data_IF_995739933535
#
_entry.id   IF_995739933535
#
_cell.length_a   1.000
_cell.length_b   1.000
_cell.length_c   1.000
_cell.angle_alpha   90.00
_cell.angle_beta   90.00
_cell.angle_gamma   90.00
#
_symmetry.space_group_name_H-M   'P 1'
#
loop_
_entity.id
_entity.type
_entity.pdbx_description
1 polymer ?
#
# COMPACT_ATOMS: atom_id res chain seq x y z
N UNK A 1 16.62 14.67 -14.57
CA UNK A 1 16.30 14.08 -15.05
C UNK A 1 16.42 12.65 -14.98
N UNK A 2 15.34 11.66 -14.36
CA UNK A 2 16.16 10.04 -14.22
C UNK A 2 15.67 9.85 -15.88
N UNK A 3 15.99 8.52 -16.19
CA UNK A 3 15.31 8.38 -17.84
C UNK A 3 13.67 7.29 -17.20
N UNK A 4 13.29 7.55 -16.08
CA UNK A 4 12.37 6.84 -15.67
C UNK A 4 10.82 8.08 -15.96
N UNK A 5 11.50 9.24 -15.85
CA UNK A 5 10.30 10.29 -16.60
C UNK A 5 9.91 10.57 -17.71
N UNK A 6 10.51 9.79 -18.83
CA UNK A 6 10.45 9.04 -20.07
C UNK A 6 9.18 8.14 -20.33
N UNK A 7 9.39 7.27 -19.34
CA UNK A 7 8.97 5.84 -19.20
C UNK A 7 7.51 6.20 -18.20
N UNK A 8 7.22 7.63 -17.46
CA UNK A 8 5.83 7.67 -16.97
C UNK A 8 5.17 8.88 -17.13
N UNK A 9 5.06 9.18 -18.01
CA UNK A 9 4.71 10.70 -18.54
C UNK A 9 3.83 11.35 -17.70
N UNK A 10 3.20 10.91 -16.81
CA UNK A 10 2.22 12.24 -16.10
C UNK A 10 2.83 12.20 -14.61
N UNK A 11 4.11 11.80 -14.68
CA UNK A 11 4.76 12.16 -13.30
C UNK A 11 5.24 13.11 -13.12
N UNK A 12 4.90 14.24 -12.06
CA UNK A 12 5.13 15.67 -11.62
C UNK A 12 6.76 15.66 -11.55
N UNK A 13 7.29 16.72 -11.57
CA UNK A 13 8.40 17.08 -11.12
C UNK A 13 8.70 16.87 -9.97
N UNK A 14 10.18 16.08 -9.25
CA UNK A 14 10.29 15.40 -8.30
C UNK A 14 9.37 14.37 -7.71
N UNK A 15 8.58 13.71 -8.48
CA UNK A 15 7.95 12.33 -7.85
C UNK A 15 8.87 11.26 -7.78
N UNK A 16 9.96 11.31 -8.00
CA UNK A 16 10.93 10.32 -7.92
C UNK A 16 12.17 10.65 -7.26
N UNK A 17 12.82 11.62 -6.34
CA UNK A 17 13.35 11.82 -5.53
C UNK A 17 13.58 11.01 -4.13
N UNK A 18 14.80 10.38 -4.26
CA UNK A 18 15.27 9.56 -2.98
C UNK A 18 14.37 8.16 -3.40
N UNK A 19 14.02 7.74 -4.83
CA UNK A 19 13.25 6.65 -5.10
C UNK A 19 13.89 5.79 -5.79
N UNK A 20 14.40 4.41 -5.05
CA UNK A 20 15.38 3.57 -5.67
C UNK A 20 14.87 2.51 -6.80
N UNK A 21 15.78 2.25 -7.54
CA UNK A 21 14.82 0.89 -8.67
C UNK A 21 16.40 0.18 -8.69
N UNK A 22 15.94 -1.64 -8.51
CA UNK A 22 17.32 -2.44 -8.86
C UNK A 22 16.98 -2.95 -9.93
N UNK A 23 16.46 -1.88 -10.86
CA UNK A 23 16.09 -2.34 -12.43
C UNK A 23 16.33 -0.88 -13.15
N UNK A 24 16.87 -1.29 -14.47
CA UNK A 24 17.12 0.04 -15.51
C UNK A 24 15.75 0.26 -16.07
N UNK A 25 16.38 1.91 -16.52
CA UNK A 25 15.01 1.71 -17.67
C UNK A 25 14.51 1.15 -18.69
N UNK A 26 15.82 0.35 -19.41
CA UNK A 26 15.70 -0.59 -20.56
C UNK A 26 15.07 -1.71 -19.90
N UNK A 27 15.22 -1.93 -19.10
CA UNK A 27 14.03 -3.48 -18.78
C UNK A 27 13.10 -2.91 -18.56
N UNK A 28 11.95 -2.00 -18.13
CA UNK A 28 10.74 -1.45 -18.34
C UNK A 28 10.49 -1.33 -19.63
N UNK A 29 11.25 -0.97 -20.23
CA UNK A 29 11.05 -0.41 -22.03
C UNK A 29 11.00 -2.17 -23.04
N UNK A 30 12.05 -2.96 -22.07
CA UNK A 30 11.84 -4.43 -22.55
C UNK A 30 10.29 -4.84 -22.25
N UNK A 31 10.08 -4.87 -20.92
CA UNK A 31 8.76 -5.71 -20.50
C UNK A 31 7.45 -4.71 -20.51
N UNK A 32 7.21 -3.53 -21.48
CA UNK A 32 5.93 -3.12 -21.40
C UNK A 32 5.30 -3.35 -22.94
N UNK A 33 6.26 -4.06 -23.78
CA UNK A 33 5.35 -4.63 -25.04
C UNK A 33 5.60 -3.62 -25.59
N UNK A 34 4.60 -3.26 -27.17
CA UNK A 34 5.21 -2.70 -27.89
C UNK A 34 3.88 -1.84 -28.52
N UNK A 35 2.94 -1.58 -27.42
CA UNK A 35 1.40 -0.85 -27.78
C UNK A 35 1.65 0.35 -26.72
N UNK A 36 1.75 1.66 -26.84
CA UNK A 36 1.15 2.40 -25.73
C UNK A 36 -0.49 2.26 -25.26
N UNK A 37 -0.42 1.72 -24.07
CA UNK A 37 -2.11 1.28 -22.80
C UNK A 37 -2.07 2.42 -22.03
N UNK A 38 -3.11 3.43 -22.05
CA UNK A 38 -3.18 4.75 -20.64
C UNK A 38 -4.43 4.25 -19.97
N UNK A 39 -3.92 4.46 -18.96
CA UNK A 39 -4.54 4.26 -17.42
C UNK A 39 -5.11 5.56 -16.65
N UNK A 40 -5.72 6.14 -17.28
CA UNK A 40 -6.02 7.45 -17.15
C UNK A 40 -6.41 7.66 -15.55
N UNK A 41 -7.35 7.23 -15.01
CA UNK A 41 -7.71 6.76 -13.88
C UNK A 41 -6.59 6.59 -12.69
N UNK A 42 -5.65 6.21 -13.04
CA UNK A 42 -4.83 5.68 -12.15
C UNK A 42 -3.70 7.10 -12.10
N UNK A 43 -3.41 7.55 -13.16
CA UNK A 43 -2.40 8.71 -13.38
C UNK A 43 -2.67 9.55 -12.98
N UNK A 44 -4.38 9.96 -13.41
CA UNK A 44 -4.66 11.09 -12.71
C UNK A 44 -4.89 11.01 -11.20
N UNK A 45 -5.31 10.03 -10.43
CA UNK A 45 -5.34 9.61 -9.03
C UNK A 45 -4.33 9.67 -7.90
N UNK A 46 -3.05 9.35 -8.81
CA UNK A 46 -2.00 9.18 -8.34
C UNK A 46 -1.29 10.72 -8.28
N UNK A 47 -1.52 11.46 -9.52
CA UNK A 47 -1.15 12.46 -9.20
C UNK A 47 -1.64 13.13 -8.63
N UNK A 48 -3.04 13.04 -8.40
CA UNK A 48 -3.59 13.99 -7.60
C UNK A 48 -3.32 13.78 -5.80
N UNK A 49 -2.68 12.46 -5.53
CA UNK A 49 -2.95 11.39 -4.16
C UNK A 49 -1.41 12.74 -3.69
N UNK A 50 -0.23 12.32 -4.65
CA UNK A 50 1.25 12.95 -4.63
C UNK A 50 0.75 14.74 -4.15
N UNK A 51 -0.05 15.01 -4.70
CA UNK A 51 -0.14 16.82 -4.82
C UNK A 51 -0.63 17.18 -3.22
N UNK A 52 -2.17 15.59 -3.19
CA UNK A 52 -2.89 16.23 -1.70
C UNK A 52 -1.52 16.29 -0.48
N UNK A 53 -0.95 15.08 -0.68
CA UNK A 53 -0.03 14.78 0.58
C UNK A 53 1.18 16.04 0.72
N UNK A 54 1.32 16.52 -0.17
CA UNK A 54 2.32 17.53 -0.05
C UNK A 54 1.48 19.13 0.16
N UNK A 55 0.69 19.06 0.29
CA UNK A 55 0.25 20.44 0.00
C UNK A 55 -0.66 20.83 1.25
N UNK A 56 -1.57 19.26 1.73
CA UNK A 56 -2.67 19.44 2.95
C UNK A 56 -1.66 19.13 3.78
N UNK A 57 -2.19 19.51 5.13
CA UNK A 57 -1.25 19.44 6.59
C UNK A 57 -1.28 17.87 6.94
N UNK A 58 -2.99 17.22 6.35
CA UNK A 58 -2.73 15.28 6.17
C UNK A 58 -3.61 15.44 5.58
N UNK A 59 -3.93 14.22 4.92
CA UNK A 59 -5.05 13.57 4.27
C UNK A 59 -5.41 12.28 4.71
N UNK A 60 -6.59 12.18 5.25
CA UNK A 60 -7.43 11.37 5.82
C UNK A 60 -8.49 10.54 4.82
N UNK A 61 -8.68 9.51 5.03
CA UNK A 61 -9.79 8.74 4.64
C UNK A 61 -10.83 8.01 5.57
N UNK A 62 -11.27 7.12 5.02
CA UNK A 62 -12.32 5.68 5.53
C UNK A 62 -12.36 4.36 4.34
N UNK A 63 -12.77 3.73 4.98
CA UNK A 63 -12.55 2.25 4.29
C UNK A 63 -14.04 2.41 4.28
N UNK A 64 -13.68 2.39 2.42
CA UNK A 64 -14.98 1.86 1.39
C UNK A 64 -15.22 0.48 1.05
N UNK A 65 -15.96 -0.04 1.48
CA UNK A 65 -16.96 -1.95 0.83
C UNK A 65 -17.80 -1.49 0.10
N UNK A 66 -17.84 -0.37 -0.76
CA UNK A 66 -18.58 -0.11 -1.58
C UNK A 66 -18.64 0.43 -2.47
N UNK A 67 -18.81 1.07 -3.68
CA UNK A 67 -19.16 1.86 -4.52
C UNK A 67 -19.92 3.37 -3.92
N UNK A 68 -20.98 3.15 -3.13
CA UNK A 68 -22.33 4.36 -2.93
C UNK A 68 -21.51 4.82 -1.43
N UNK A 69 -21.05 3.85 -1.01
CA UNK A 69 -20.15 4.63 0.72
C UNK A 69 -18.97 5.21 -0.07
N UNK A 70 -17.85 4.70 -1.11
CA UNK A 70 -17.15 5.81 -1.07
C UNK A 70 -17.86 7.16 -2.08
N UNK A 71 -18.55 7.14 -2.73
CA UNK A 71 -19.89 8.17 -3.18
C UNK A 71 -19.90 9.22 -2.11
N UNK A 72 -20.04 8.79 -1.01
CA UNK A 72 -21.11 9.35 0.19
C UNK A 72 -19.39 10.48 1.11
N UNK A 73 -18.56 9.34 0.69
CA UNK A 73 -17.49 10.03 1.60
C UNK A 73 -16.66 11.53 0.22
N UNK A 74 -16.84 10.80 -0.59
CA UNK A 74 -16.52 12.25 -1.37
C UNK A 74 -17.50 13.26 -1.34
N UNK A 75 -18.90 13.10 -1.60
CA UNK A 75 -19.57 14.41 -1.13
C UNK A 75 -19.79 14.50 -0.02
N UNK A 76 -19.39 13.75 1.25
CA UNK A 76 -19.23 14.53 2.61
C UNK A 76 -18.00 15.69 2.36
N UNK A 77 -16.87 15.78 1.23
CA UNK A 77 -15.81 16.36 1.37
C UNK A 77 -14.26 15.82 1.53
N UNK A 78 -14.30 14.47 1.82
CA UNK A 78 -13.30 13.49 2.00
C UNK A 78 -12.50 13.50 0.46
N UNK A 79 -10.97 13.73 0.71
CA UNK A 79 -10.36 14.27 -0.27
C UNK A 79 -9.50 12.63 -0.66
N UNK A 80 -9.83 11.39 -0.23
CA UNK A 80 -8.96 10.53 -0.57
C UNK A 80 -10.43 9.11 0.17
N UNK A 81 -10.74 8.32 -0.51
CA UNK A 81 -10.75 6.69 -0.43
C UNK A 81 -9.76 5.93 0.20
N UNK A 82 -10.09 4.85 1.34
CA UNK A 82 -9.38 4.07 1.62
C UNK A 82 -10.07 2.52 0.80
N UNK A 83 -9.59 1.53 0.75
CA UNK A 83 -10.04 0.19 0.06
C UNK A 83 -9.08 -0.71 1.22
N UNK A 84 -9.78 -1.07 2.28
CA UNK A 84 -9.12 -1.92 2.96
C UNK A 84 -9.63 -4.03 2.71
N UNK A 85 -8.71 -4.44 2.75
CA UNK A 85 -8.71 -5.78 2.86
C UNK A 85 -9.21 -6.81 3.58
N UNK A 86 -8.95 -6.37 4.60
CA UNK A 86 -10.09 -6.76 6.04
C UNK A 86 -11.75 -6.50 5.43
N UNK A 87 -12.01 -5.64 4.81
CA UNK A 87 -13.09 -5.00 4.78
C UNK A 87 -13.85 -6.32 3.28
N UNK A 88 -12.81 -6.52 2.67
CA UNK A 88 -13.10 -7.00 1.31
C UNK A 88 -13.16 -8.38 1.66
N UNK A 89 -12.03 -9.02 2.81
CA UNK A 89 -12.57 -10.62 3.34
C UNK A 89 -13.66 -10.77 4.21
N UNK A 90 -14.19 -9.66 4.35
CA UNK A 90 -15.40 -9.55 5.54
C UNK A 90 -16.99 -9.80 4.70
N UNK A 91 -16.94 -8.82 3.26
CA UNK A 91 -18.45 -8.53 2.92
C UNK A 91 -18.75 -8.30 1.42
N UNK A 92 -16.80 -8.26 0.57
CA UNK A 92 -17.42 -7.49 -0.79
C UNK A 92 -16.17 -8.80 -1.69
N UNK A 93 -15.64 -9.71 -1.67
CA UNK A 93 -14.53 -10.52 -2.35
C UNK A 93 -15.32 -11.49 -3.13
N UNK A 94 -14.34 -11.69 -4.26
CA UNK A 94 -14.49 -12.69 -5.34
C UNK A 94 -15.21 -14.29 -5.12
N UNK A 95 -14.94 -14.44 -3.91
CA UNK A 95 -15.55 -15.83 -3.41
C UNK A 95 -16.93 -15.77 -2.95
N UNK A 96 -17.37 -14.87 -3.02
CA UNK A 96 -18.98 -14.41 -2.30
C UNK A 96 -19.07 -15.24 -1.04
N UNK A 97 -18.26 -15.16 0.00
CA UNK A 97 -18.09 -15.94 1.40
C UNK A 97 -17.37 -15.01 2.23
N UNK A 98 -18.14 -15.15 3.45
CA UNK A 98 -17.38 -14.06 4.33
C UNK A 98 -16.27 -14.66 4.73
N UNK A 99 -14.78 -13.85 4.74
CA UNK A 99 -14.15 -14.58 5.53
C UNK A 99 -13.07 -13.69 7.10
N UNK A 100 -11.83 -14.18 7.72
CA UNK A 100 -11.28 -13.72 8.64
C UNK A 100 -9.95 -12.80 7.53
N UNK A 101 -9.69 -12.01 8.13
CA UNK A 101 -8.21 -10.82 7.36
C UNK A 101 -7.36 -11.90 7.36
N UNK A 102 -7.22 -12.99 6.83
CA UNK A 102 -5.85 -13.92 6.58
C UNK A 102 -6.15 -13.88 4.62
N UNK A 103 -5.55 -13.34 3.91
CA UNK A 103 -5.36 -13.59 2.66
C UNK A 103 -6.60 -15.09 1.86
N UNK A 104 -7.45 -14.73 2.46
CA UNK A 104 -8.27 -16.72 2.09
C UNK A 104 -9.15 -16.53 0.76
N UNK A 105 -9.16 -14.76 0.30
CA UNK A 105 -10.09 -14.52 -1.15
C UNK A 105 -9.16 -14.63 -1.93
N UNK A 106 -9.85 -14.55 -3.23
CA UNK A 106 -9.01 -14.65 -3.98
C UNK A 106 -8.53 -13.28 -4.99
N UNK A 107 -7.33 -13.52 -5.09
CA UNK A 107 -6.49 -12.52 -5.15
C UNK A 107 -7.11 -10.84 -6.07
N UNK A 108 -8.07 -11.59 -6.82
CA UNK A 108 -8.53 -10.24 -7.46
C UNK A 108 -9.54 -9.23 -7.14
N UNK A 109 -10.19 -10.30 -5.40
CA UNK A 109 -10.97 -9.29 -4.94
C UNK A 109 -11.04 -8.00 -4.96
N UNK A 110 -9.93 -7.21 -4.27
CA UNK A 110 -9.61 -6.16 -4.41
C UNK A 110 -9.71 -4.76 -5.32
N UNK A 111 -8.94 -5.57 -6.53
CA UNK A 111 -8.68 -5.00 -7.83
C UNK A 111 -10.23 -4.49 -7.85
N UNK A 112 -11.00 -5.60 -7.98
CA UNK A 112 -12.86 -5.69 -8.91
C UNK A 112 -13.47 -4.70 -7.47
N UNK A 113 -13.64 -4.46 -6.85
CA UNK A 113 -13.65 -3.36 -5.88
C UNK A 113 -13.07 -1.97 -5.50
N UNK A 114 -11.96 -1.88 -6.03
CA UNK A 114 -11.56 -0.51 -6.54
C UNK A 114 -12.30 -0.38 -7.93
N UNK A 115 -12.52 -1.16 -8.91
CA UNK A 115 -13.31 -0.54 -9.75
C UNK A 115 -14.52 -0.17 -9.99
N UNK A 116 -15.09 -1.13 -8.87
CA UNK A 116 -16.66 -0.91 -8.49
C UNK A 116 -16.69 0.67 -7.98
N UNK A 117 -15.86 0.88 -7.33
CA UNK A 117 -15.55 2.31 -6.32
C UNK A 117 -15.44 3.33 -7.49
N UNK A 118 -14.24 3.11 -8.39
CA UNK A 118 -14.19 3.99 -9.88
C UNK A 118 -15.67 4.33 -10.66
N UNK A 119 -16.05 3.44 -10.75
CA UNK A 119 -17.16 3.23 -11.40
C UNK A 119 -18.63 3.81 -11.06
N UNK A 120 -18.90 3.60 -9.64
CA UNK A 120 -19.67 4.46 -8.91
C UNK A 120 -19.13 6.08 -8.77
N UNK A 121 -18.07 6.60 -8.74
CA UNK A 121 -17.46 8.42 -8.92
C UNK A 121 -17.99 8.60 -10.05
N UNK A 122 -17.77 7.83 -11.06
CA UNK A 122 -17.51 8.02 -12.44
C UNK A 122 -19.44 8.37 -12.72
N UNK A 123 -20.52 7.50 -12.58
CA UNK A 123 -21.83 7.68 -13.16
C UNK A 123 -21.90 8.88 -11.64
N UNK A 124 -21.88 9.07 -10.76
CA UNK A 124 -21.97 10.79 -9.69
C UNK A 124 -21.38 11.89 -10.78
N UNK A 125 -20.01 11.49 -11.17
CA UNK A 125 -19.49 12.31 -11.93
C UNK A 125 -20.41 12.73 -12.97
N UNK A 126 -20.89 12.05 -13.98
CA UNK A 126 -21.75 12.02 -15.15
C UNK A 126 -22.85 12.62 -14.85
N UNK A 127 -23.93 12.26 -13.47
CA UNK A 127 -25.18 12.75 -13.06
C UNK A 127 -24.65 14.29 -13.03
N UNK A 128 -23.85 14.80 -12.33
CA UNK A 128 -23.66 16.39 -12.07
C UNK A 128 -23.49 17.14 -13.37
N UNK A 129 -22.53 16.27 -14.39
CA UNK A 129 -22.21 17.18 -15.70
C UNK A 129 -23.30 17.33 -16.69
N UNK A 130 -24.58 16.17 -16.24
CA UNK A 130 -25.60 15.64 -17.33
C UNK A 130 -26.88 17.12 -16.89
N UNK A 131 -26.03 17.36 -15.38
CA UNK A 131 -27.77 18.58 -14.63
C UNK A 131 -27.07 20.01 -15.51
N UNK A 132 -25.80 20.14 -15.54
CA UNK A 132 -25.11 21.34 -16.15
C UNK A 132 -24.64 22.86 -15.10
N UNK A 133 -24.85 22.26 -13.82
CA UNK A 133 -24.51 23.21 -12.84
C UNK A 133 -23.32 23.31 -12.10
N UNK A 134 -22.39 22.41 -12.85
CA UNK A 134 -21.06 22.64 -12.02
C UNK A 134 -21.19 20.88 -10.83
N UNK A 135 -19.94 20.69 -10.08
CA UNK A 135 -20.15 19.59 -9.62
C UNK A 135 -20.27 20.46 -8.50
N UNK A 136 -20.42 18.91 -7.52
CA UNK A 136 -20.98 19.52 -6.05
C UNK A 136 -19.57 19.51 -4.89
N UNK A 137 -18.82 18.76 -5.62
CA UNK A 137 -17.49 18.67 -4.65
C UNK A 137 -16.39 18.91 -5.63
N UNK A 138 -14.70 19.24 -5.11
CA UNK A 138 -14.10 19.49 -6.24
C UNK A 138 -13.59 18.43 -7.17
N UNK A 139 -14.18 17.34 -7.31
CA UNK A 139 -14.16 16.34 -7.78
C UNK A 139 -14.38 14.65 -7.41
N UNK A 140 -15.07 14.18 -8.24
CA UNK A 140 -16.17 12.87 -7.84
C UNK A 140 -14.24 11.61 -7.98
N UNK A 141 -13.39 11.76 -8.64
CA UNK A 141 -12.40 10.98 -8.78
C UNK A 141 -11.44 11.06 -7.83
N UNK A 142 -11.95 11.02 -6.22
CA UNK A 142 -10.88 11.00 -5.53
C UNK A 142 -10.13 9.86 -5.40
N UNK A 143 -8.52 9.91 -4.98
CA UNK A 143 -7.59 9.04 -5.21
C UNK A 143 -8.29 7.52 -3.84
N UNK A 144 -8.20 6.53 -4.81
CA UNK A 144 -7.67 5.33 -3.62
C UNK A 144 -6.66 4.75 -3.46
N UNK A 145 -6.54 4.73 -1.72
CA UNK A 145 -5.55 3.79 -1.57
C UNK A 145 -5.66 2.58 -1.48
N UNK A 146 -5.31 1.45 -2.05
CA UNK A 146 -5.85 0.35 -1.60
C UNK A 146 -4.99 -1.06 -0.97
N UNK A 147 -5.42 -1.42 -0.71
CA UNK A 147 -4.86 -2.91 0.22
C UNK A 147 -4.24 -3.49 -0.75
N UNK A 148 -2.93 -4.36 -0.97
CA UNK A 148 -2.46 -5.13 -1.52
C UNK A 148 -2.16 -6.98 -0.30
N UNK A 149 -2.40 -6.70 0.97
CA UNK A 149 -2.00 -7.46 1.74
C UNK A 149 -0.42 -7.69 1.47
N UNK A 150 0.12 -9.06 1.99
CA UNK A 150 1.12 -9.13 2.25
C UNK A 150 1.56 -9.85 0.17
N UNK A 151 0.90 -9.34 -0.94
CA UNK A 151 1.13 -9.17 -2.31
C UNK A 151 0.74 -10.75 -2.71
N UNK A 152 -0.10 -11.78 -2.04
CA UNK A 152 -0.96 -12.83 -2.10
C UNK A 152 0.21 -13.88 -2.96
N UNK A 153 1.53 -14.13 -2.69
CA UNK A 153 2.73 -14.56 -2.76
C UNK A 153 4.02 -13.83 -2.80
N UNK A 154 4.92 -14.52 -3.19
CA UNK A 154 6.12 -13.86 -4.03
C UNK A 154 6.17 -12.96 -4.69
N UNK A 155 7.23 -11.92 -5.56
CA UNK A 155 7.14 -10.81 -5.90
C UNK A 155 6.43 -11.16 -7.47
N UNK A 156 6.30 -12.02 -7.94
CA UNK A 156 5.47 -12.02 -9.37
C UNK A 156 3.89 -11.95 -8.98
N UNK A 157 3.33 -12.35 -8.02
CA UNK A 157 2.44 -12.42 -7.43
C UNK A 157 1.93 -10.85 -6.84
N UNK A 158 2.87 -10.09 -6.20
CA UNK A 158 3.18 -8.63 -5.93
C UNK A 158 2.61 -7.64 -7.13
N UNK A 159 3.82 -7.85 -8.15
CA UNK A 159 3.95 -7.47 -9.19
C UNK A 159 2.37 -7.71 -10.20
N UNK A 160 1.81 -8.42 -10.25
CA UNK A 160 0.59 -8.69 -11.30
C UNK A 160 -0.66 -7.87 -10.08
N UNK A 161 -1.07 -8.15 -9.04
CA UNK A 161 -1.54 -7.22 -8.24
C UNK A 161 -1.97 -5.82 -8.29
N UNK A 162 -0.44 -5.62 -8.19
CA UNK A 162 -0.13 -3.69 -8.61
C UNK A 162 -0.64 -3.34 -10.28
N UNK A 163 -0.65 -4.38 -10.52
CA UNK A 163 -1.07 -4.01 -12.52
C UNK A 163 -2.40 -4.38 -12.43
N UNK A 164 -3.39 -5.13 -11.64
CA UNK A 164 -4.85 -4.95 -11.36
C UNK A 164 -5.13 -3.75 -10.86
N UNK A 165 -4.48 -3.62 -9.60
CA UNK A 165 -5.21 -2.29 -9.35
C UNK A 165 -4.89 -0.55 -10.21
N UNK A 166 -3.82 -0.93 -10.65
CA UNK A 166 -3.87 -0.22 -11.87
C UNK A 166 -4.42 0.11 -13.04
N UNK A 167 -4.95 -0.86 -13.35
CA UNK A 167 -5.90 -1.25 -14.33
C UNK A 167 -7.79 -0.85 -13.46
N UNK A 168 -7.69 -1.10 -12.25
CA UNK A 168 -8.82 -0.78 -11.60
C UNK A 168 -8.83 1.29 -11.25
N UNK A 169 -7.86 1.33 -11.54
CA UNK A 169 -7.78 3.16 -11.49
C UNK A 169 -7.61 3.78 -9.56
N UNK A 170 -6.91 2.45 -9.42
CA UNK A 170 -5.71 2.89 -7.71
C UNK A 170 -4.97 3.77 -7.95
N UNK A 171 -5.13 4.77 -7.13
CA UNK A 171 -4.25 5.96 -7.07
C UNK A 171 -2.75 5.67 -6.19
N UNK A 172 -2.68 5.12 -5.28
CA UNK A 172 -1.78 4.18 -4.65
C UNK A 172 -2.14 2.99 -3.44
N UNK A 173 -1.18 2.03 -3.53
CA UNK A 173 -1.16 0.96 -3.13
C UNK A 173 -0.33 0.75 -2.04
N UNK A 174 -0.87 -0.25 -0.83
CA UNK A 174 0.16 -0.70 0.25
C UNK A 174 0.78 -2.50 0.36
N UNK A 175 1.76 -2.73 0.39
CA UNK A 175 2.17 -3.82 1.08
C UNK A 175 2.95 -4.00 2.13
N UNK A 176 2.41 -5.23 2.49
CA UNK A 176 3.53 -5.59 4.32
C UNK A 176 4.13 -6.64 4.12
N UNK A 177 5.09 -6.49 5.03
CA UNK A 177 6.14 -7.81 5.35
C UNK A 177 5.84 -8.88 6.14
N UNK A 178 4.82 -9.64 6.11
CA UNK A 178 4.28 -10.96 6.26
C UNK A 178 4.51 -11.60 5.43
N UNK A 179 3.91 -12.73 5.66
CA UNK A 179 4.38 -14.19 5.24
C UNK A 179 2.75 -14.15 4.48
N UNK A 180 2.49 -14.49 3.20
CA UNK A 180 1.28 -14.16 2.54
C UNK A 180 0.30 -15.96 3.19
N UNK A 181 1.01 -16.48 2.95
CA UNK A 181 0.35 -17.80 3.24
C UNK A 181 -0.36 -18.03 4.63
N UNK A 182 0.44 -16.79 5.86
CA UNK A 182 0.17 -16.68 7.44
C UNK A 182 -0.64 -15.40 7.40
N UNK A 183 -1.02 -14.80 6.54
CA UNK A 183 -1.15 -13.41 6.59
C UNK A 183 -2.16 -13.25 7.81
N UNK A 184 -2.21 -12.06 8.66
CA UNK A 184 -3.22 -11.64 9.64
C UNK A 184 -3.23 -10.43 9.42
N UNK A 185 -4.72 -9.64 9.81
CA UNK A 185 -4.82 -8.36 10.42
C UNK A 185 -3.89 -8.16 11.52
N UNK A 186 -3.65 -6.65 10.98
CA UNK A 186 -2.53 -5.97 11.62
C UNK A 186 -2.57 -5.96 13.84
N UNK A 187 -3.80 -6.00 13.79
CA UNK A 187 -4.18 -6.46 15.36
C UNK A 187 -4.58 -7.76 16.04
N UNK A 188 -4.25 -8.91 14.89
CA UNK A 188 -4.48 -10.40 15.45
C UNK A 188 -3.01 -10.64 15.90
N UNK A 189 -3.16 -11.67 16.57
CA UNK A 189 -1.75 -12.64 16.98
C UNK A 189 -1.42 -13.58 16.11
N UNK A 190 -0.19 -13.98 15.97
CA UNK A 190 -0.15 -15.12 14.92
C UNK A 190 0.68 -14.68 13.71
N UNK A 191 1.02 -13.59 13.97
CA UNK A 191 1.54 -12.79 12.65
C UNK A 191 3.13 -13.47 12.10
N UNK A 192 3.59 -13.76 10.80
CA UNK A 192 4.37 -14.22 10.45
C UNK A 192 5.34 -13.19 9.39
N UNK A 193 6.66 -12.97 9.68
CA UNK A 193 7.56 -11.62 8.97
C UNK A 193 7.89 -12.59 7.87
N UNK A 194 8.44 -11.86 6.86
CA UNK A 194 9.08 -12.18 6.00
C UNK A 194 10.61 -11.48 6.42
N UNK A 195 11.50 -11.97 5.69
CA UNK A 195 12.89 -11.18 5.19
C UNK A 195 12.62 -9.57 5.42
N UNK A 196 13.80 -8.67 5.39
CA UNK A 196 13.63 -7.36 5.30
C UNK A 196 14.04 -7.51 3.67
N UNK A 197 14.81 -7.84 2.94
CA UNK A 197 15.28 -8.32 1.62
C UNK A 197 14.42 -9.02 1.13
N UNK A 198 13.25 -9.62 1.32
CA UNK A 198 11.85 -10.54 0.71
C UNK A 198 10.75 -9.06 0.58
N UNK A 199 10.54 -8.55 1.34
CA UNK A 199 9.81 -7.29 1.27
C UNK A 199 10.17 -6.08 0.57
N UNK A 200 11.91 -6.24 0.45
CA UNK A 200 12.40 -4.92 -1.11
C UNK A 200 12.04 -5.51 -1.56
N UNK A 201 12.02 -7.11 -2.53
CA UNK A 201 11.57 -7.52 -3.41
C UNK A 201 10.28 -7.23 -4.00
N UNK A 202 9.47 -7.34 -2.87
CA UNK A 202 7.82 -7.12 -3.65
C UNK A 202 7.82 -5.65 -3.46
N UNK A 203 8.54 -4.76 -2.58
CA UNK A 203 7.83 -3.41 -2.81
C UNK A 203 8.68 -2.92 -4.38
N UNK A 204 9.65 -3.55 -5.02
CA UNK A 204 10.42 -3.09 -5.81
C UNK A 204 9.63 -4.31 -7.18
N UNK A 205 9.00 -4.95 -7.26
CA UNK A 205 7.93 -5.61 -8.06
C UNK A 205 7.18 -4.98 -8.18
N UNK A 206 6.15 -3.95 -7.26
CA UNK A 206 4.96 -2.99 -7.18
C UNK A 206 5.47 -1.87 -7.95
N UNK A 207 6.84 -1.32 -7.94
CA UNK A 207 7.28 -0.25 -8.57
C UNK A 207 7.79 -0.58 -10.18
N UNK A 208 8.08 -1.60 -10.31
CA UNK A 208 8.58 -2.58 -11.45
C UNK A 208 6.86 -2.56 -12.54
N UNK A 209 5.77 -2.75 -11.73
CA UNK A 209 4.52 -3.47 -11.98
C UNK A 209 3.61 -1.69 -12.81
N UNK A 210 3.99 -0.66 -11.66
CA UNK A 210 3.94 0.74 -12.27
C UNK A 210 4.57 1.87 -13.46
N UNK A 211 5.89 1.28 -13.21
CA UNK A 211 6.76 1.49 -14.00
C UNK A 211 6.70 1.15 -15.76
N UNK A 212 6.28 -0.68 -15.69
CA UNK A 212 5.79 -1.10 -16.72
C UNK A 212 4.12 -0.79 -17.62
N UNK A 213 3.23 -0.28 -16.86
CA UNK A 213 2.07 0.37 -17.09
C UNK A 213 2.02 2.11 -17.20
N UNK A 214 3.34 2.11 -16.98
CA UNK A 214 3.75 3.66 -17.46
C UNK A 214 2.84 4.88 -16.47
N UNK A 215 2.67 4.65 -15.23
CA UNK A 215 1.88 5.55 -14.31
C UNK A 215 2.54 5.77 -12.69
N UNK A 216 2.21 6.67 -12.29
CA UNK A 216 3.15 7.31 -11.16
C UNK A 216 2.48 6.56 -10.04
N UNK A 217 2.13 5.84 -9.64
CA UNK A 217 1.44 5.08 -8.47
C UNK A 217 2.04 4.64 -7.15
N UNK A 218 1.48 5.44 -6.03
CA UNK A 218 1.65 5.72 -4.99
C UNK A 218 2.26 4.34 -4.32
N UNK A 219 3.45 3.62 -3.86
CA UNK A 219 3.83 2.59 -3.36
C UNK A 219 3.87 2.61 -1.93
N UNK A 220 3.45 1.98 -1.14
CA UNK A 220 2.98 2.57 0.47
C UNK A 220 3.34 0.92 1.18
N UNK A 221 4.66 1.10 1.66
CA UNK A 221 5.59 0.16 2.54
C UNK A 221 5.28 0.27 4.24
N UNK A 222 4.34 -1.44 4.48
CA UNK A 222 3.91 -1.27 5.87
C UNK A 222 4.96 -2.64 6.53
N UNK A 223 4.93 -2.26 8.09
CA UNK A 223 5.87 -3.57 8.60
C UNK A 223 4.90 -3.74 9.78
N UNK A 224 4.67 -4.61 10.08
CA UNK A 224 3.76 -5.83 10.97
C UNK A 224 4.87 -6.14 12.31
N UNK A 225 6.17 -5.57 11.94
CA UNK A 225 7.11 -6.06 13.39
C UNK A 225 6.95 -5.68 14.57
N UNK A 226 6.30 -4.62 14.91
CA UNK A 226 5.67 -4.01 16.26
C UNK A 226 5.00 -5.05 17.47
N UNK A 227 4.25 -5.98 16.72
CA UNK A 227 3.61 -7.22 17.29
C UNK A 227 3.65 -8.84 16.64
N UNK A 228 4.54 -8.91 15.70
CA UNK A 228 4.85 -10.12 14.92
C UNK A 228 6.06 -10.32 15.90
N UNK A 229 5.71 -11.70 16.19
CA UNK A 229 6.60 -12.34 16.90
C UNK A 229 7.50 -13.85 15.98
N UNK A 230 7.12 -14.00 14.90
CA UNK A 230 7.54 -15.11 14.09
C UNK A 230 8.19 -14.23 12.97
N UNK A 231 9.43 -14.71 12.28
CA UNK A 231 10.34 -14.88 10.87
C UNK A 231 9.92 -16.17 10.05
N UNK A 232 10.27 -15.97 9.16
CA UNK A 232 9.91 -16.61 8.41
C UNK A 232 11.68 -17.56 8.11
N UNK A 233 12.94 -16.35 8.11
CA UNK A 233 14.28 -16.85 7.93
C UNK A 233 15.26 -16.23 8.81
N UNK A 234 16.52 -16.11 9.32
CA UNK A 234 17.05 -15.71 9.26
C UNK A 234 18.35 -15.07 8.86
N UNK A 235 17.90 -15.27 7.47
CA UNK A 235 18.73 -15.46 6.64
C UNK A 235 19.22 -13.14 6.04
N UNK A 236 18.49 -13.24 6.33
CA UNK A 236 18.68 -11.24 6.67
C UNK A 236 19.74 -10.92 7.62
N UNK A 237 20.84 -10.54 7.32
CA UNK A 237 21.76 -9.67 8.53
C UNK A 237 20.68 -8.48 8.99
N UNK A 238 19.93 -7.91 8.34
CA UNK A 238 19.20 -6.94 9.39
C UNK A 238 18.08 -7.19 10.41
N UNK A 239 17.74 -8.55 9.87
CA UNK A 239 16.82 -9.20 11.00
C UNK A 239 17.46 -9.80 12.19
N UNK A 240 18.56 -10.46 11.96
CA UNK A 240 19.43 -10.98 12.97
C UNK A 240 19.50 -9.89 14.23
N UNK A 241 19.56 -9.10 14.53
CA UNK A 241 19.49 -8.41 15.73
C UNK A 241 17.98 -9.01 16.70
N UNK A 242 17.28 -8.92 15.89
CA UNK A 242 16.00 -9.24 16.63
C UNK A 242 15.77 -10.48 16.90
N UNK A 243 16.43 -11.65 15.94
CA UNK A 243 16.26 -12.72 16.13
C UNK A 243 16.39 -13.55 17.79
N UNK A 244 15.70 -14.15 18.45
CA UNK A 244 15.79 -15.36 20.04
C UNK A 244 16.32 -16.11 19.31
N UNK A 245 17.37 -16.24 19.27
CA UNK A 245 17.79 -17.90 18.80
C UNK A 245 17.94 -19.00 20.08
N UNK A 246 17.78 -18.31 21.42
CA UNK A 246 17.39 -18.85 22.41
C UNK A 246 15.91 -19.73 22.47
N UNK A 247 15.12 -18.90 22.28
CA UNK A 247 13.67 -19.28 21.78
C UNK A 247 13.75 -20.68 21.24
N UNK A 248 15.07 -21.02 20.06
CA UNK A 248 14.70 -22.09 18.99
C UNK A 248 13.92 -21.51 17.73
N UNK A 249 13.41 -22.99 17.43
CA UNK A 249 12.33 -22.48 15.90
C UNK A 249 11.13 -23.25 16.33
N UNK A 250 9.58 -22.91 16.05
CA UNK A 250 8.56 -23.74 15.79
C UNK A 250 8.36 -24.56 14.94
N UNK A 251 7.90 -25.56 15.27
CA UNK A 251 7.40 -27.11 14.73
C UNK A 251 7.78 -26.67 13.23
N UNK A 252 6.85 -26.04 12.51
CA UNK A 252 6.69 -25.30 11.39
C UNK A 252 8.16 -24.87 10.57
N UNK A 253 9.00 -24.52 11.54
CA UNK A 253 11.03 -24.19 11.80
C UNK A 253 10.62 -22.68 11.26
N UNK A 254 9.76 -21.97 11.57
CA UNK A 254 9.93 -20.37 12.35
C UNK A 254 10.91 -19.60 13.44
N UNK A 255 11.55 -18.99 13.05
CA UNK A 255 12.38 -18.35 14.24
C UNK A 255 11.73 -17.47 15.09
N UNK A 256 11.19 -17.34 16.09
CA UNK A 256 11.00 -16.28 17.14
C UNK A 256 11.73 -14.67 17.21
N UNK A 257 11.31 -13.96 16.95
CA UNK A 257 11.58 -12.80 17.13
C UNK A 257 11.33 -11.44 18.29
N UNK A 258 11.94 -10.76 18.70
CA UNK A 258 11.19 -9.83 19.97
C UNK A 258 10.99 -8.54 18.91
N UNK A 259 9.87 -8.41 18.89
CA UNK A 259 8.79 -7.57 18.67
C UNK A 259 8.98 -5.95 19.09
N UNK A 260 8.65 -5.31 18.86
CA UNK A 260 8.40 -3.18 19.00
C UNK A 260 8.72 -2.52 18.02
N UNK A 261 9.22 -1.37 18.49
CA UNK A 261 9.20 -0.66 17.89
C UNK A 261 10.78 -0.15 17.49
N UNK A 262 11.86 -0.97 17.71
CA UNK A 262 13.01 -1.02 16.95
C UNK A 262 13.20 -1.43 15.86
N UNK A 263 12.51 -2.81 15.42
CA UNK A 263 12.73 -3.24 14.47
C UNK A 263 11.75 -2.55 13.18
N UNK A 264 10.84 -2.00 13.61
CA UNK A 264 9.89 -1.34 13.08
C UNK A 264 10.64 -0.59 12.39
N UNK A 265 11.19 0.82 13.22
CA UNK A 265 12.60 1.53 12.40
C UNK A 265 13.38 1.00 11.75
N UNK A 266 13.78 0.27 11.91
CA UNK A 266 15.29 -0.67 11.32
C UNK A 266 14.45 -0.91 10.17
N UNK A 267 13.17 -1.60 9.73
CA UNK A 267 12.75 -1.96 8.43
C UNK A 267 12.30 -0.99 7.94
N UNK A 268 11.97 0.48 8.50
CA UNK A 268 11.24 1.19 7.69
C UNK A 268 12.24 2.62 7.15
N UNK A 269 13.32 2.40 7.64
CA UNK A 269 14.89 2.75 6.81
C UNK A 269 15.33 2.17 5.98
N UNK A 270 14.84 0.70 6.30
CA UNK A 270 15.65 0.11 4.62
C UNK A 270 14.87 -0.33 3.47
N UNK A 271 13.52 -0.14 3.88
CA UNK A 271 12.35 0.08 3.01
C UNK A 271 11.77 1.58 2.44
N UNK A 272 12.53 2.35 2.98
CA UNK A 272 12.45 3.65 2.60
C UNK A 272 12.85 3.83 0.83
N UNK A 273 14.21 3.81 0.84
CA UNK A 273 14.28 4.19 -0.89
C UNK A 273 13.47 3.62 -2.12
N UNK A 274 12.26 2.11 -1.53
CA UNK A 274 11.53 1.70 -2.46
C UNK A 274 10.47 1.88 -2.40
N UNK A 275 9.73 2.89 -1.61
CA UNK A 275 8.54 3.18 -1.17
C UNK A 275 8.03 4.96 -1.46
N UNK A 276 7.28 5.01 -1.55
CA UNK A 276 6.27 6.71 -1.54
C UNK A 276 6.02 7.23 -0.33
N UNK A 277 5.44 6.12 0.70
CA UNK A 277 5.15 6.33 2.03
C UNK A 277 5.45 5.05 2.99
N UNK A 278 5.59 4.90 4.28
CA UNK A 278 5.76 3.86 5.13
C UNK A 278 4.91 4.13 6.24
N UNK A 279 4.33 2.77 6.69
CA UNK A 279 3.61 3.12 7.54
C UNK A 279 3.74 1.60 8.76
N UNK A 280 4.13 1.91 9.86
CA UNK A 280 4.09 0.92 10.98
C UNK A 280 2.32 0.60 12.12
N UNK A 281 2.20 -0.57 11.50
CA UNK A 281 1.43 -1.08 12.61
C UNK A 281 1.36 -0.80 14.30
N UNK A 282 0.76 -0.53 14.61
CA UNK A 282 0.95 -0.60 16.10
C UNK A 282 -0.49 -1.57 16.85
N UNK A 283 0.11 -1.18 18.05
CA UNK A 283 -0.80 -2.28 18.81
C UNK A 283 -1.81 -1.41 19.91
N UNK A 284 -1.69 0.32 19.89
CA UNK A 284 -2.31 1.14 20.50
C UNK A 284 -2.07 2.53 19.73
N UNK A 285 -3.48 3.47 19.60
CA UNK A 285 -3.29 4.68 19.58
C UNK A 285 -2.15 5.62 20.35
N UNK A 286 -1.30 5.57 20.50
CA UNK A 286 -0.15 6.22 21.10
C UNK A 286 0.67 7.32 20.37
N UNK A 287 0.42 8.81 20.21
CA UNK A 287 1.04 9.81 19.73
C UNK A 287 2.77 9.85 19.90
N UNK A 288 3.19 9.10 21.51
CA UNK A 288 4.49 9.44 21.61
C UNK A 288 5.28 8.36 20.93
N UNK A 289 4.34 7.13 20.41
CA UNK A 289 5.37 5.58 19.74
C UNK A 289 4.87 6.47 18.66
N UNK A 290 4.44 7.17 17.83
CA UNK A 290 3.72 7.95 16.57
C UNK A 290 5.08 8.53 16.18
N UNK A 291 5.54 9.90 16.97
CA UNK A 291 6.42 10.43 17.50
C UNK A 291 7.45 9.89 17.36
N UNK A 292 8.00 9.00 18.06
CA UNK A 292 9.60 8.25 17.87
C UNK A 292 9.72 7.67 16.73
N UNK A 293 8.64 7.08 16.27
CA UNK A 293 8.66 6.04 14.93
C UNK A 293 9.30 7.24 13.58
N UNK A 294 8.64 8.31 13.80
CA UNK A 294 8.43 9.15 12.29
C UNK A 294 9.90 9.94 12.89
N UNK A 295 10.43 10.22 14.37
CA UNK A 295 11.80 10.80 14.56
C UNK A 295 12.62 9.69 14.12
N UNK A 296 12.77 8.36 14.34
CA UNK A 296 13.89 7.56 13.79
C UNK A 296 13.91 7.09 12.52
N UNK A 297 12.51 7.18 11.34
CA UNK A 297 12.44 7.46 10.38
C UNK A 297 13.56 8.43 9.60
N UNK A 298 12.94 9.93 9.85
CA UNK A 298 13.36 11.14 9.24
C UNK A 298 15.13 11.63 9.83
N UNK A 299 15.28 10.95 11.13
CA UNK A 299 16.74 10.98 11.24
C UNK A 299 17.21 10.69 9.92
N UNK A 300 17.16 9.33 9.13
CA UNK A 300 18.05 8.92 8.28
C UNK A 300 17.48 9.22 6.93
N UNK A 301 16.03 9.45 7.06
CA UNK A 301 15.12 9.98 5.61
C UNK A 301 14.66 10.82 5.62
N UNK A 302 15.10 12.44 5.95
CA UNK A 302 14.40 13.79 6.13
C UNK A 302 13.11 14.03 4.99
N UNK A 303 11.87 14.24 6.21
CA UNK A 303 10.79 14.55 5.30
C UNK A 303 10.47 13.25 4.35
N UNK A 304 10.56 11.69 4.98
CA UNK A 304 9.59 10.83 4.20
C UNK A 304 8.47 10.89 4.74
N UNK A 305 7.76 10.83 3.98
CA UNK A 305 6.21 10.58 4.18
C UNK A 305 5.61 9.38 4.91
N UNK A 306 4.88 9.65 5.82
CA UNK A 306 4.34 8.44 6.56
C UNK A 306 2.60 8.15 6.59
N UNK A 307 2.37 7.43 6.72
CA UNK A 307 1.00 6.84 7.05
C UNK A 307 0.89 6.14 8.24
N UNK A 308 -0.56 6.72 9.11
CA UNK A 308 -0.73 6.00 9.79
C UNK A 308 -2.48 5.15 10.27
N UNK A 309 -2.40 4.26 10.74
CA UNK A 309 -3.85 3.85 10.79
C UNK A 309 -4.49 4.16 12.06
N UNK A 310 -5.55 4.82 12.24
CA UNK A 310 -6.93 4.69 13.20
C UNK A 310 -7.34 3.92 13.17
N UNK A 311 -6.82 2.73 13.78
CA UNK A 311 -7.38 1.26 13.81
C UNK A 311 -9.02 1.23 14.61
N UNK A 312 -10.28 0.93 13.91
CA UNK A 312 -11.15 0.53 14.96
C UNK A 312 -11.22 -0.26 15.61
N UNK A 313 -10.04 -1.34 15.09
CA UNK A 313 -9.51 -2.48 16.53
C UNK A 313 -9.03 -2.44 18.07
N UNK A 314 -8.94 -0.48 17.77
CA UNK A 314 -8.39 -0.17 19.13
C UNK A 314 -10.11 0.35 19.83
N UNK A 315 -9.90 0.56 21.34
CA UNK A 315 -10.54 0.96 22.53
C UNK A 315 -10.19 2.36 22.31
N UNK A 316 -10.62 3.35 21.86
CA UNK A 316 -10.36 4.63 21.39
C UNK A 316 -10.96 5.64 23.08
#
# INVERSE_FOLDING_TARGET
MTDFYKLVPGAPQGRFDGIERTYTAADVERLRGSVEIRHSLAEMGANRLWKLINEENFVNALGALSGNQAMQMVRAGLKAIYLSGWQVAADANTASAMYPDQSLYPANAAPELAKRINRTLQRADQIETAEGKGLSVDTWFAPIVADAEAGFGGPLNAFEIMKAFIEAGAAGVHYEDQLASEKKCGHLGGKVLIPTAAHIRNLTAARLAADVMGVPTLVIARTDAEAAKLLTSDIDERDRPFVDYDAGRTVEGFYQVKNGLEPCIARAVAYAPYCDLIWCETSKPDLEQARRFAEGVHKVHPGKKLAYNCSPSFNW
#
